data_IF_968989533004
#
_entry.id   IF_968989533004
#
_cell.length_a   1.000
_cell.length_b   1.000
_cell.length_c   1.000
_cell.angle_alpha   90.00
_cell.angle_beta   90.00
_cell.angle_gamma   90.00
#
_symmetry.space_group_name_H-M   'P 1'
#
loop_
_entity.id
_entity.type
_entity.pdbx_description
1 polymer ?
#
# COMPACT_ATOMS: atom_id res chain seq x y z
N UNK A 1 -27.87 -8.30 -11.31
CA UNK A 1 -27.26 -8.40 -12.78
C UNK A 1 -26.90 -6.79 -13.49
N UNK A 2 -27.41 -6.21 -13.69
CA UNK A 2 -27.69 -4.94 -14.53
C UNK A 2 -26.92 -3.48 -13.29
N UNK A 3 -27.80 -3.83 -11.67
CA UNK A 3 -26.79 -2.84 -10.92
C UNK A 3 -25.69 -3.26 -10.65
N UNK A 4 -25.01 -4.51 -10.35
CA UNK A 4 -23.96 -4.96 -10.63
C UNK A 4 -23.05 -4.29 -11.42
N UNK A 5 -23.33 -4.35 -12.38
CA UNK A 5 -22.54 -3.71 -13.83
C UNK A 5 -22.49 -2.37 -13.73
N UNK A 6 -23.27 -1.33 -13.31
CA UNK A 6 -23.84 -0.25 -12.97
C UNK A 6 -22.50 0.29 -11.81
N UNK A 7 -22.90 -0.44 -10.90
CA UNK A 7 -21.59 -0.13 -9.60
C UNK A 7 -20.67 -0.38 -10.04
N UNK A 8 -20.17 -1.36 -11.08
CA UNK A 8 -18.83 -1.44 -11.25
C UNK A 8 -18.68 -0.51 -11.85
N UNK A 9 -19.20 0.07 -13.26
CA UNK A 9 -18.56 1.28 -13.52
C UNK A 9 -18.80 2.38 -12.72
N UNK A 10 -19.63 2.56 -11.76
CA UNK A 10 -18.90 3.83 -11.23
C UNK A 10 -17.89 3.79 -10.18
N UNK A 11 -17.58 2.65 -10.34
CA UNK A 11 -16.33 2.36 -9.29
C UNK A 11 -15.11 2.29 -10.26
N UNK A 12 -14.61 2.18 -11.51
CA UNK A 12 -13.63 2.61 -12.09
C UNK A 12 -13.52 4.03 -12.52
N UNK A 13 -14.52 4.52 -12.90
CA UNK A 13 -14.61 5.56 -13.11
C UNK A 13 -13.91 7.20 -12.18
N UNK A 14 -14.08 6.50 -11.37
CA UNK A 14 -13.86 7.28 -9.69
C UNK A 14 -12.22 7.39 -9.29
N UNK A 15 -11.46 6.50 -10.84
CA UNK A 15 -10.18 6.38 -10.67
C UNK A 15 -9.46 6.80 -12.12
N UNK A 16 -10.72 7.40 -12.82
CA UNK A 16 -10.04 8.20 -14.36
C UNK A 16 -10.60 9.45 -14.91
N UNK A 17 -9.13 10.31 -14.96
CA UNK A 17 -9.75 11.93 -15.31
C UNK A 17 -9.14 12.75 -16.27
N UNK A 18 -9.36 13.54 -17.09
CA UNK A 18 -8.50 13.38 -18.01
C UNK A 18 -7.46 14.62 -17.53
N UNK A 19 -6.33 14.75 -18.05
CA UNK A 19 -5.33 15.54 -17.64
C UNK A 19 -4.45 15.77 -18.45
N UNK A 20 -4.63 17.48 -18.26
CA UNK A 20 -4.19 18.52 -19.44
C UNK A 20 -3.18 19.29 -19.17
N UNK A 21 -2.65 19.05 -17.67
CA UNK A 21 -1.44 20.00 -17.18
C UNK A 21 -1.12 19.14 -15.98
N UNK A 22 0.18 19.53 -15.49
CA UNK A 22 0.41 18.80 -14.25
C UNK A 22 -0.63 19.33 -12.68
N UNK A 23 -1.22 20.31 -12.96
CA UNK A 23 -2.39 20.99 -12.03
C UNK A 23 -3.18 20.01 -11.53
N UNK A 24 -3.67 18.90 -12.70
CA UNK A 24 -4.83 17.28 -12.96
C UNK A 24 -3.81 16.47 -12.00
N UNK A 25 -2.77 16.42 -11.48
CA UNK A 25 -1.96 15.77 -10.77
C UNK A 25 -1.88 15.64 -9.73
N UNK A 26 -2.06 14.40 -8.81
CA UNK A 26 -1.68 14.50 -7.21
C UNK A 26 -0.78 13.33 -6.88
N UNK A 27 0.17 14.15 -6.76
CA UNK A 27 1.40 13.29 -5.93
C UNK A 27 1.04 13.06 -4.12
N UNK A 28 1.31 11.72 -3.86
CA UNK A 28 0.73 11.51 -2.12
C UNK A 28 1.92 10.59 -1.81
N UNK A 29 2.85 11.20 -1.44
CA UNK A 29 4.05 10.33 -0.41
C UNK A 29 3.59 9.89 0.67
N UNK A 30 4.25 9.18 0.80
CA UNK A 30 3.95 7.96 2.07
C UNK A 30 4.97 7.32 2.74
N UNK A 31 6.59 7.28 1.87
CA UNK A 31 7.42 7.32 2.78
C UNK A 31 8.76 7.65 2.23
N UNK A 32 9.19 8.03 3.53
CA UNK A 32 11.22 8.51 3.08
C UNK A 32 11.55 7.26 2.82
N UNK A 33 12.14 7.12 1.54
CA UNK A 33 13.42 5.74 1.09
C UNK A 33 14.77 5.91 1.65
N UNK A 34 15.20 7.35 1.34
CA UNK A 34 17.11 7.27 1.52
C UNK A 34 17.06 9.04 1.26
N UNK A 35 18.71 9.82 2.04
CA UNK A 35 18.86 10.89 1.78
C UNK A 35 20.47 10.88 2.00
N UNK A 36 20.77 11.46 1.46
CA UNK A 36 22.88 11.78 2.34
C UNK A 36 22.82 11.39 3.78
N UNK A 37 23.74 9.68 3.20
CA UNK A 37 24.09 8.76 4.77
C UNK A 37 22.65 8.35 5.81
N UNK A 38 21.57 8.14 5.08
CA UNK A 38 20.57 7.62 5.93
C UNK A 38 19.73 7.39 4.51
N UNK A 39 18.72 5.67 5.43
CA UNK A 39 17.75 4.88 5.17
C UNK A 39 16.53 4.93 5.82
N UNK A 40 15.48 5.38 4.68
CA UNK A 40 14.40 5.66 5.99
C UNK A 40 13.50 4.34 6.68
N UNK A 41 13.73 3.40 6.06
CA UNK A 41 12.65 2.25 6.35
C UNK A 41 12.73 1.80 8.11
N UNK A 42 14.03 1.97 8.31
CA UNK A 42 14.33 1.97 9.87
C UNK A 42 13.63 2.74 10.83
N UNK A 43 13.29 4.18 10.25
CA UNK A 43 12.84 5.05 11.20
C UNK A 43 10.65 4.70 11.08
N UNK A 44 10.45 5.02 12.23
CA UNK A 44 8.81 4.62 12.62
C UNK A 44 8.34 5.66 11.58
N UNK A 45 6.92 4.98 11.19
CA UNK A 45 6.15 5.63 10.28
C UNK A 45 5.50 7.25 10.74
N UNK A 46 5.38 7.34 11.95
CA UNK A 46 5.05 9.19 12.52
C UNK A 46 6.05 9.64 12.41
N UNK A 47 7.58 9.54 12.64
CA UNK A 47 8.56 10.16 12.04
C UNK A 47 8.22 10.45 10.31
N UNK A 48 8.82 9.89 9.80
CA UNK A 48 8.62 9.44 8.28
C UNK A 48 7.10 10.70 7.86
N UNK A 49 6.05 10.15 8.27
CA UNK A 49 5.01 10.86 7.87
C UNK A 49 5.17 12.30 8.27
N UNK A 50 5.39 12.69 9.24
CA UNK A 50 5.76 14.39 9.80
C UNK A 50 6.38 14.64 8.70
N UNK A 51 8.12 14.57 8.57
CA UNK A 51 8.69 15.10 7.43
C UNK A 51 7.92 15.30 6.21
N UNK A 52 7.30 14.21 5.76
CA UNK A 52 6.77 14.14 4.75
C UNK A 52 5.53 15.17 4.80
N UNK A 53 4.92 15.54 5.65
CA UNK A 53 3.91 16.72 5.96
C UNK A 53 4.75 18.05 5.58
N UNK A 54 5.57 18.36 6.07
CA UNK A 54 6.65 19.34 5.57
C UNK A 54 7.08 19.38 4.52
N UNK A 55 7.22 18.67 3.68
CA UNK A 55 7.33 18.24 2.10
C UNK A 55 5.76 19.31 1.48
N UNK A 56 4.66 18.49 2.00
CA UNK A 56 3.68 19.27 1.07
C UNK A 56 3.18 19.88 1.74
N UNK A 57 3.30 20.72 3.15
CA UNK A 57 3.23 22.20 3.62
C UNK A 57 4.27 22.96 2.35
N UNK A 58 5.20 22.39 2.24
CA UNK A 58 6.01 23.30 0.88
C UNK A 58 5.63 23.24 -0.85
N UNK A 59 5.31 22.62 -0.75
CA UNK A 59 4.29 22.93 -1.97
C UNK A 59 2.92 22.09 -2.20
N UNK A 60 2.06 22.59 -1.57
CA UNK A 60 0.41 22.08 -1.68
C UNK A 60 -0.43 22.15 -2.91
N UNK A 61 0.46 22.44 -3.53
CA UNK A 61 -0.31 22.53 -4.86
C UNK A 61 -0.24 21.12 -5.93
N UNK A 62 1.61 20.59 -5.46
CA UNK A 62 1.55 19.06 -6.53
C UNK A 62 1.11 18.07 -5.09
N UNK A 63 1.77 18.27 -3.90
CA UNK A 63 1.80 17.68 -3.00
C UNK A 63 0.37 17.28 -2.02
N UNK A 64 -0.07 16.16 -1.78
CA UNK A 64 -0.92 15.56 -1.19
C UNK A 64 -0.63 15.27 0.32
N UNK A 65 -1.30 15.56 1.09
CA UNK A 65 -0.91 14.67 2.49
C UNK A 65 -2.40 13.30 2.56
N UNK A 66 -1.45 12.10 2.95
CA UNK A 66 -1.78 11.05 3.08
C UNK A 66 -2.54 11.01 4.23
N UNK A 67 -4.15 10.87 4.49
CA UNK A 67 -5.19 10.77 6.18
C UNK A 67 -4.67 9.32 6.39
N UNK A 68 -4.68 9.74 7.40
CA UNK A 68 -4.26 8.57 8.33
C UNK A 68 -4.79 8.37 9.79
N UNK A 69 -4.76 7.35 10.38
CA UNK A 69 -5.09 6.93 11.44
C UNK A 69 -4.32 6.00 12.61
N UNK A 70 -3.76 6.48 13.57
CA UNK A 70 -3.24 5.28 14.68
C UNK A 70 -4.07 4.45 15.37
N UNK A 71 -3.27 3.54 15.29
CA UNK A 71 -4.52 2.74 15.88
C UNK A 71 -3.51 1.37 17.13
N UNK A 72 -4.03 1.47 18.25
CA UNK A 72 -3.52 0.68 19.50
C UNK A 72 -4.50 -0.72 19.02
N UNK A 73 -4.00 -1.94 18.63
CA UNK A 73 -4.50 -2.93 18.56
C UNK A 73 -5.10 -3.70 20.09
N UNK A 74 -4.53 -3.45 20.58
CA UNK A 74 -4.81 -3.68 22.18
C UNK A 74 -5.81 -3.21 23.19
N UNK A 75 -6.41 -1.81 22.44
CA UNK A 75 -7.84 -1.33 22.82
C UNK A 75 -8.70 -1.26 21.75
N UNK A 76 -9.98 -1.96 21.95
CA UNK A 76 -11.02 -2.48 21.43
C UNK A 76 -12.30 -1.16 20.87
N UNK A 77 -11.42 0.18 21.87
CA UNK A 77 -12.22 1.65 21.22
C UNK A 77 -10.99 2.16 20.06
N UNK A 78 -9.93 1.88 19.91
CA UNK A 78 -9.58 2.24 18.92
C UNK A 78 -9.68 1.61 18.01
N UNK A 79 -9.70 0.23 17.97
CA UNK A 79 -9.84 -0.98 16.91
C UNK A 79 -11.46 -0.36 15.94
N UNK A 80 -12.10 -0.12 17.25
CA UNK A 80 -13.56 0.45 16.76
C UNK A 80 -13.95 1.34 15.87
N UNK A 81 -12.48 2.86 16.39
CA UNK A 81 -12.83 3.75 15.70
C UNK A 81 -11.72 3.78 14.42
N UNK A 82 -10.92 3.04 14.35
CA UNK A 82 -10.46 2.44 13.05
C UNK A 82 -11.30 1.77 12.04
N UNK A 83 -11.84 0.75 12.38
CA UNK A 83 -13.08 0.26 11.37
C UNK A 83 -14.38 1.49 10.55
N UNK A 84 -14.61 2.20 11.86
CA UNK A 84 -15.45 2.86 11.44
C UNK A 84 -14.48 4.28 10.67
N UNK A 85 -13.45 4.70 10.66
CA UNK A 85 -13.05 5.44 9.73
C UNK A 85 -12.80 5.07 8.37
N UNK A 86 -12.09 3.28 8.33
CA UNK A 86 -12.37 2.72 6.75
C UNK A 86 -13.64 2.23 6.70
N UNK A 87 -14.68 2.68 7.31
CA UNK A 87 -16.16 2.38 6.45
C UNK A 87 -16.84 3.64 6.05
N UNK A 88 -16.40 5.11 6.53
CA UNK A 88 -16.38 6.26 5.96
C UNK A 88 -15.40 6.50 4.92
N UNK A 89 -14.31 6.50 4.81
CA UNK A 89 -13.16 6.32 3.55
C UNK A 89 -13.98 5.57 2.82
N UNK A 90 -14.16 4.32 2.72
CA UNK A 90 -14.61 3.35 1.03
C UNK A 90 -16.33 4.06 0.94
N UNK A 91 -16.85 4.32 1.96
CA UNK A 91 -18.51 4.87 1.65
C UNK A 91 -18.35 6.08 0.77
N UNK A 92 -16.97 6.83 0.83
CA UNK A 92 -16.85 7.72 0.15
C UNK A 92 -15.64 8.07 -0.95
N UNK A 93 -15.83 6.12 -1.52
CA UNK A 93 -15.29 6.63 -2.94
C UNK A 93 -14.15 5.91 -3.13
N UNK A 94 -13.12 5.69 -1.67
CA UNK A 94 -12.15 5.34 -1.55
C UNK A 94 -11.57 4.04 -1.64
N UNK A 95 -10.43 3.47 -2.54
CA UNK A 95 -9.90 2.67 -2.30
C UNK A 95 -10.02 1.49 -1.45
N UNK A 96 -9.39 2.13 0.11
CA UNK A 96 -9.14 1.63 1.18
C UNK A 96 -8.38 1.45 2.17
N UNK A 97 -7.79 0.54 2.62
CA UNK A 97 -6.60 1.43 3.20
C UNK A 97 -5.28 0.55 3.34
N UNK A 98 -4.01 0.83 3.77
CA UNK A 98 -2.55 0.05 3.56
C UNK A 98 -2.61 0.06 5.64
N UNK A 99 -2.20 -0.86 6.22
CA UNK A 99 -2.41 -0.92 7.56
C UNK A 99 -0.81 -1.30 7.69
N UNK A 100 -0.21 -0.86 8.36
CA UNK A 100 1.45 -0.73 8.22
C UNK A 100 2.06 -0.92 10.01
N UNK A 101 3.00 -1.57 10.29
CA UNK A 101 3.82 -1.48 11.94
C UNK A 101 4.00 0.12 12.09
N UNK A 102 3.94 0.68 13.40
CA UNK A 102 4.10 1.66 13.79
C UNK A 102 5.54 1.92 13.38
N UNK A 103 6.32 1.22 14.06
CA UNK A 103 7.95 1.17 14.04
C UNK A 103 8.56 1.01 12.59
N UNK A 104 8.11 0.65 11.34
CA UNK A 104 8.42 0.51 10.54
C UNK A 104 9.12 -0.83 10.34
N UNK A 105 10.21 -1.05 9.98
CA UNK A 105 10.96 -2.35 10.04
C UNK A 105 10.84 -3.51 11.32
N UNK A 106 9.40 -4.45 11.28
CA UNK A 106 9.20 -5.00 12.40
C UNK A 106 9.89 -6.52 12.61
N UNK A 107 11.21 -7.23 13.32
CA UNK A 107 10.89 -8.51 13.31
C UNK A 107 10.53 -9.41 14.37
N UNK A 108 9.41 -10.59 14.16
CA UNK A 108 8.72 -11.49 14.93
C UNK A 108 9.75 -12.82 15.42
N UNK A 109 9.17 -13.59 16.22
CA UNK A 109 9.41 -14.89 16.06
C UNK A 109 10.01 -15.60 15.14
N UNK A 110 8.97 -15.54 14.03
CA UNK A 110 9.34 -15.98 12.77
C UNK A 110 9.69 -15.16 11.83
N UNK A 111 10.46 -14.43 11.82
CA UNK A 111 11.21 -13.45 11.02
C UNK A 111 11.00 -11.93 10.64
N UNK A 112 10.88 -11.62 9.59
CA UNK A 112 10.73 -10.32 9.33
C UNK A 112 8.30 -10.20 9.17
N UNK A 113 8.28 -9.33 9.71
CA UNK A 113 6.56 -8.68 9.69
C UNK A 113 6.57 -8.46 8.39
N UNK A 114 5.30 -8.29 8.18
CA UNK A 114 4.83 -7.56 6.54
C UNK A 114 4.78 -6.27 6.91
N UNK A 115 5.96 -5.44 5.78
CA UNK A 115 5.52 -3.96 5.98
C UNK A 115 4.09 -3.74 5.96
N UNK A 116 2.92 -3.96 4.94
CA UNK A 116 2.53 -3.42 4.33
C UNK A 116 1.16 -4.29 4.66
N UNK A 117 0.17 -4.19 4.78
CA UNK A 117 -1.72 -5.02 4.13
C UNK A 117 -2.53 -4.34 4.20
N UNK A 118 -2.81 -4.34 2.71
CA UNK A 118 -4.08 -3.93 2.03
C UNK A 118 -4.99 -4.22 2.51
N UNK A 119 -6.26 -3.51 2.59
CA UNK A 119 -7.65 -4.01 3.02
C UNK A 119 -8.60 -3.18 2.57
N UNK A 120 -9.20 -3.29 1.39
CA UNK A 120 -9.73 -2.76 -0.17
C UNK A 120 -11.24 -2.61 0.23
N UNK A 121 -12.11 -1.53 -0.05
CA UNK A 121 -13.09 -1.78 0.53
C UNK A 121 -14.08 -2.46 -0.63
N UNK A 122 -15.25 -2.98 -0.31
CA UNK A 122 -16.20 -3.38 -0.92
C UNK A 122 -16.70 -3.26 -2.77
N UNK A 123 -16.48 -1.54 -2.67
CA UNK A 123 -17.07 -1.07 -4.45
C UNK A 123 -15.95 -0.88 -4.94
N UNK A 124 -14.34 -1.19 -4.45
CA UNK A 124 -13.60 -1.17 -5.06
C UNK A 124 -13.52 -2.48 -5.89
N UNK A 125 -13.68 -3.42 -4.70
CA UNK A 125 -13.42 -5.08 -5.21
C UNK A 125 -13.92 -5.49 -6.30
N UNK A 126 -15.22 -4.72 -6.87
CA UNK A 126 -15.20 -4.90 -8.17
C UNK A 126 -15.19 -4.56 -9.59
N UNK A 127 -14.10 -3.93 -9.12
CA UNK A 127 -12.92 -3.67 -10.00
C UNK A 127 -11.94 -4.95 -10.29
N UNK A 128 -11.62 -5.79 -8.88
CA UNK A 128 -10.96 -6.53 -8.90
C UNK A 128 -11.54 -7.90 -9.43
N UNK A 129 -12.21 -8.09 -8.45
CA UNK A 129 -13.18 -9.88 -8.43
C UNK A 129 -14.13 -9.70 -9.40
N UNK A 130 -14.37 -8.38 -10.59
CA UNK A 130 -15.61 -8.40 -10.94
C UNK A 130 -17.07 -7.75 -10.60
N UNK A 131 -17.78 -7.43 -11.97
CA UNK A 131 -19.00 -7.09 -10.54
C UNK A 131 -20.08 -7.60 -10.21
N UNK A 132 -20.00 -8.90 -10.32
CA UNK A 132 -21.41 -9.56 -9.38
C UNK A 132 -20.31 -10.36 -8.22
N UNK A 133 -18.83 -10.16 -7.81
CA UNK A 133 -18.49 -10.72 -7.22
C UNK A 133 -18.74 -11.31 -5.53
N UNK A 134 -20.15 -10.06 -5.26
CA UNK A 134 -20.71 -10.33 -4.01
C UNK A 134 -21.62 -10.82 -3.93
N UNK A 135 -22.08 -11.64 -4.94
CA UNK A 135 -23.03 -12.87 -4.83
C UNK A 135 -22.29 -13.56 -4.22
N UNK A 136 -23.81 -14.23 -2.94
CA UNK A 136 -23.39 -15.72 -2.23
C UNK A 136 -22.42 -16.39 -2.56
N UNK A 137 -22.81 -17.06 -3.71
CA UNK A 137 -22.08 -18.33 -4.04
C UNK A 137 -20.42 -17.68 -5.42
N UNK A 138 -20.36 -16.31 -5.57
CA UNK A 138 -19.07 -16.14 -5.62
C UNK A 138 -18.30 -15.60 -5.03
N UNK A 139 -19.03 -14.88 -3.94
CA UNK A 139 -18.10 -14.52 -2.53
C UNK A 139 -17.52 -15.35 -1.85
N UNK A 140 -17.86 -16.49 -1.50
CA UNK A 140 -17.97 -17.88 -0.87
C UNK A 140 -16.91 -18.80 -1.72
N UNK A 141 -17.01 -18.75 -2.78
CA UNK A 141 -15.66 -19.69 -3.68
C UNK A 141 -14.32 -18.28 -3.63
N UNK A 142 -14.60 -16.76 -3.17
CA UNK A 142 -13.34 -16.32 -3.34
C UNK A 142 -13.12 -16.39 -1.87
N UNK A 143 -13.93 -16.09 -0.73
CA UNK A 143 -12.92 -16.82 0.57
C UNK A 143 -11.78 -17.76 0.51
N UNK A 144 -12.27 -18.69 -0.38
CA UNK A 144 -11.31 -20.03 -0.48
C UNK A 144 -9.68 -19.51 -1.14
N UNK A 145 -8.89 -18.59 -0.33
CA UNK A 145 -8.00 -17.56 -0.89
C UNK A 145 -6.65 -18.31 -0.70
N UNK A 146 -5.69 -18.56 -0.73
CA UNK A 146 -4.41 -18.46 -0.75
C UNK A 146 -3.07 -17.24 -0.87
N UNK A 147 -2.59 -17.04 0.52
CA UNK A 147 -1.73 -15.73 0.57
C UNK A 147 -0.49 -15.81 0.63
N UNK A 148 0.06 -16.98 1.02
CA UNK A 148 1.28 -17.61 1.56
C UNK A 148 2.54 -16.92 0.20
N UNK A 149 2.33 -17.42 -0.75
CA UNK A 149 3.19 -16.75 -1.93
C UNK A 149 3.52 -15.51 -1.91
N UNK A 150 2.29 -14.67 -2.12
CA UNK A 150 2.06 -13.21 -2.24
C UNK A 150 3.15 -12.84 -0.97
N UNK A 151 2.75 -13.28 0.57
CA UNK A 151 2.96 -12.94 1.19
C UNK A 151 4.86 -13.02 1.25
N UNK A 152 5.16 -14.40 1.05
CA UNK A 152 6.42 -14.59 0.72
C UNK A 152 7.51 -13.71 -0.46
N UNK A 153 6.84 -13.64 -1.22
CA UNK A 153 7.17 -12.36 -2.47
C UNK A 153 7.49 -11.70 -1.62
N UNK A 154 6.17 -10.56 -0.80
CA UNK A 154 6.23 -8.64 -0.27
C UNK A 154 7.60 -8.84 0.22
N UNK A 155 7.93 -10.47 1.37
CA UNK A 155 9.10 -9.85 1.98
C UNK A 155 10.14 -10.07 1.71
N UNK A 156 10.26 -10.98 0.33
CA UNK A 156 11.76 -11.09 -0.33
C UNK A 156 12.01 -9.48 -1.26
N UNK A 157 11.02 -8.97 -1.90
CA UNK A 157 11.23 -7.97 -2.54
C UNK A 157 11.21 -7.06 -1.36
N UNK A 158 10.75 -6.70 -0.60
CA UNK A 158 10.78 -5.91 0.50
C UNK A 158 12.31 -5.83 1.53
N UNK A 159 13.13 -7.10 1.63
CA UNK A 159 14.38 -7.27 1.98
C UNK A 159 15.37 -6.56 1.11
N UNK A 160 15.23 -6.69 -0.57
CA UNK A 160 16.25 -6.33 -1.42
C UNK A 160 16.12 -5.02 -1.96
N UNK A 161 14.69 -4.74 -1.55
CA UNK A 161 14.59 -2.84 -1.87
C UNK A 161 15.44 -2.12 -0.38
N UNK A 162 14.86 -2.85 0.56
CA UNK A 162 15.66 -2.38 1.99
C UNK A 162 17.65 -2.67 1.61
N UNK A 163 17.85 -3.65 1.00
CA UNK A 163 19.59 -3.74 1.09
C UNK A 163 19.44 -2.98 -0.24
N UNK A 164 19.23 -2.79 -1.57
CA UNK A 164 20.09 -1.81 -2.33
C UNK A 164 19.99 -0.61 -1.87
N UNK A 165 18.81 0.02 -0.98
CA UNK A 165 18.99 1.35 -0.56
C UNK A 165 20.06 1.56 0.56
N UNK A 166 20.09 0.78 1.15
CA UNK A 166 22.12 0.44 2.25
C UNK A 166 23.04 0.87 1.03
N UNK A 167 23.25 0.11 0.49
CA UNK A 167 24.05 -0.48 -0.83
C UNK A 167 24.55 1.16 -1.40
N UNK A 168 22.87 1.51 -1.58
CA UNK A 168 23.39 3.17 -2.30
C UNK A 168 23.68 4.06 -1.38
N UNK A 169 23.71 4.18 -0.15
CA UNK A 169 23.77 5.14 0.79
C UNK A 169 25.16 5.10 1.50
N UNK A 170 25.96 3.77 1.62
CA UNK A 170 27.34 3.07 1.39
C UNK A 170 27.94 3.68 0.82
N UNK A 171 27.61 4.15 -0.94
CA UNK A 171 28.00 4.22 -1.70
C UNK A 171 29.04 2.83 -2.26
N UNK A 172 28.20 1.64 -2.25
CA UNK A 172 28.43 0.41 -2.89
C UNK A 172 29.15 0.64 -4.54
N UNK A 173 29.70 0.08 -4.92
CA UNK A 173 29.53 -0.42 -6.45
C UNK A 173 28.45 -0.44 -7.03
N UNK A 174 27.91 0.39 -8.16
CA UNK A 174 26.50 0.42 -8.65
C UNK A 174 25.74 -1.25 -8.51
N UNK A 175 26.98 -2.29 -9.77
CA UNK A 175 26.43 -3.64 -9.46
C UNK A 175 25.87 -3.60 -8.36
N UNK A 176 26.34 -3.73 -7.29
CA UNK A 176 26.01 -4.22 -6.01
C UNK A 176 24.57 -3.68 -5.57
N UNK A 177 24.01 -2.51 -5.82
CA UNK A 177 22.92 -1.69 -5.71
C UNK A 177 21.99 -2.94 -7.09
N UNK A 178 22.44 -2.86 -7.71
CA UNK A 178 21.66 -3.72 -9.25
C UNK A 178 21.24 -4.71 -9.38
N UNK A 179 22.08 -5.75 -8.58
CA UNK A 179 21.49 -6.93 -8.07
C UNK A 179 20.39 -7.33 -7.09
N UNK A 180 20.11 -6.62 -6.34
CA UNK A 180 18.94 -6.12 -5.46
C UNK A 180 17.82 -5.68 -6.08
N UNK A 181 17.89 -4.51 -7.23
CA UNK A 181 17.08 -4.09 -8.14
C UNK A 181 16.28 -5.03 -9.15
N UNK A 182 17.46 -5.74 -9.52
CA UNK A 182 17.15 -6.95 -10.15
C UNK A 182 16.77 -8.07 -9.81
N UNK A 183 16.84 -8.08 -9.04
CA UNK A 183 16.38 -9.00 -8.10
C UNK A 183 15.08 -9.06 -7.56
N UNK A 184 14.35 -7.80 -7.57
CA UNK A 184 13.06 -7.59 -7.45
C UNK A 184 12.37 -7.79 -8.39
N UNK A 185 12.66 -6.75 -9.69
CA UNK A 185 12.17 -7.31 -11.05
C UNK A 185 12.17 -8.63 -11.18
N UNK A 186 13.18 -9.63 -10.83
CA UNK A 186 13.15 -11.01 -11.38
C UNK A 186 11.43 -11.64 -10.75
N UNK A 187 11.75 -11.40 -9.58
CA UNK A 187 10.76 -11.79 -7.92
C UNK A 187 8.89 -11.14 -8.39
N UNK A 188 9.10 -10.56 -9.52
CA UNK A 188 7.42 -9.66 -10.12
C UNK A 188 7.46 -10.84 -11.36
N UNK A 189 7.93 -11.31 -11.73
CA UNK A 189 7.93 -12.19 -12.91
C UNK A 189 7.05 -13.55 -12.51
N UNK A 190 7.30 -13.48 -11.02
CA UNK A 190 6.68 -15.25 -10.22
C UNK A 190 5.44 -15.08 -10.06
N UNK A 191 4.63 -16.30 -11.25
CA UNK A 191 3.13 -16.51 -11.27
C UNK A 191 2.15 -16.20 -9.66
N UNK A 192 1.48 -15.35 -9.59
CA UNK A 192 0.69 -15.09 -8.50
C UNK A 192 -0.39 -14.40 -8.61
N UNK A 193 -1.79 -14.81 -7.95
CA UNK A 193 -3.34 -14.46 -8.11
C UNK A 193 -3.03 -12.85 -8.13
N UNK A 194 -3.26 -12.35 -9.60
CA UNK A 194 -3.68 -10.89 -9.41
C UNK A 194 -4.60 -10.25 -9.28
N UNK A 195 -5.43 -10.71 -8.34
CA UNK A 195 -6.24 -10.11 -7.45
C UNK A 195 -5.79 -9.96 -6.39
N UNK A 196 -4.90 -9.99 -5.57
CA UNK A 196 -4.10 -10.17 -4.00
C UNK A 196 -3.31 -8.81 -4.22
#
# INVERSE_FOLDING_TARGET
RASAVEDYIAAYRRYCWTVESLDDLRIAPFQLLAWEGGVGLEHDHGWQLEQIDRLVAADPSLLRRTDRQWVDLGDESSVAAATQWWEQITAADGEGMVVKPLAGLVSGRRGLVQPAIKCRGREYLRIIYGPTYTEPGNLERLRQRSLGRKRALALREYALGHEALHRFVEQQGLYRVHECVFGILALESEPVDPRL
#
